data_IF_361750542502
#
_entry.id   IF_361750542502
#
_cell.length_a   1.000
_cell.length_b   1.000
_cell.length_c   1.000
_cell.angle_alpha   90.00
_cell.angle_beta   90.00
_cell.angle_gamma   90.00
#
_symmetry.space_group_name_H-M   'P 1'
#
loop_
_entity.id
_entity.type
_entity.pdbx_description
1 polymer ?
#
# COMPACT_ATOMS: atom_id res chain seq x y z
N UNK A 1 -4.43 0.27 -0.13
CA UNK A 1 -3.60 1.45 0.35
C UNK A 1 -3.88 2.91 0.25
N UNK A 2 -4.09 2.57 -1.27
CA UNK A 2 -4.29 4.04 -2.06
C UNK A 2 -5.84 4.59 -1.56
N UNK A 3 -6.77 4.08 -1.92
CA UNK A 3 -8.07 4.24 -1.34
C UNK A 3 -8.37 5.06 0.05
N UNK A 4 -7.66 4.46 1.02
CA UNK A 4 -7.62 4.51 2.60
C UNK A 4 -6.70 5.82 2.65
N UNK A 5 -5.83 5.77 2.64
CA UNK A 5 -4.91 7.10 2.23
C UNK A 5 -5.77 8.52 1.36
N UNK A 6 -6.50 8.41 0.39
CA UNK A 6 -6.96 9.22 -0.12
C UNK A 6 -8.68 9.73 0.62
N UNK A 7 -8.85 8.51 1.62
CA UNK A 7 -9.82 9.18 2.37
C UNK A 7 -9.49 9.62 3.72
N UNK A 8 -8.43 10.06 3.85
CA UNK A 8 -7.50 10.76 4.90
C UNK A 8 -6.40 10.14 5.83
N UNK A 9 -6.49 8.95 5.79
CA UNK A 9 -5.52 7.90 6.26
C UNK A 9 -4.26 8.55 6.26
N UNK A 10 -2.90 8.54 7.54
CA UNK A 10 -1.71 8.84 7.21
C UNK A 10 -0.71 7.57 7.07
N UNK A 11 -1.49 6.81 7.63
CA UNK A 11 -0.63 5.23 7.39
C UNK A 11 -2.04 4.08 7.34
N UNK A 12 -1.44 3.23 6.96
CA UNK A 12 -2.29 1.98 6.67
C UNK A 12 -1.73 0.48 7.16
N UNK A 13 -1.87 0.15 8.05
CA UNK A 13 -1.25 -0.70 8.96
C UNK A 13 -1.46 -2.12 8.49
N UNK A 14 -0.75 -3.57 8.17
CA UNK A 14 -1.02 -4.73 7.61
C UNK A 14 -0.99 -5.54 8.50
N UNK A 15 -2.18 -6.33 8.80
CA UNK A 15 -1.82 -7.62 9.83
C UNK A 15 -2.00 -8.99 9.12
N UNK A 16 -2.74 -9.85 8.87
CA UNK A 16 -2.90 -11.40 8.71
C UNK A 16 -1.54 -11.38 7.43
N UNK A 17 -1.54 -10.57 6.51
CA UNK A 17 -0.46 -10.63 4.91
C UNK A 17 0.66 -10.97 5.92
N UNK A 18 1.46 -9.64 6.75
CA UNK A 18 2.83 -10.18 7.05
C UNK A 18 2.93 -11.62 8.04
N UNK A 19 1.84 -11.95 8.98
CA UNK A 19 1.80 -13.03 9.93
C UNK A 19 1.63 -14.27 8.42
N UNK A 20 1.27 -14.23 7.58
CA UNK A 20 1.65 -15.36 6.25
C UNK A 20 2.72 -15.63 5.90
N UNK A 21 3.49 -14.12 5.46
CA UNK A 21 4.20 -14.09 5.19
C UNK A 21 5.80 -14.57 5.74
N UNK A 22 5.47 -14.60 7.20
CA UNK A 22 6.58 -14.79 8.07
C UNK A 22 6.49 -16.26 8.21
N UNK A 23 5.40 -16.92 8.08
CA UNK A 23 5.32 -18.49 8.12
C UNK A 23 5.61 -19.31 7.27
N UNK A 24 5.78 -18.52 5.60
CA UNK A 24 5.81 -18.72 4.49
C UNK A 24 7.47 -18.64 4.38
N UNK A 25 8.08 -17.63 4.74
CA UNK A 25 9.84 -17.50 4.66
C UNK A 25 10.32 -16.31 5.48
N UNK A 26 9.90 -16.91 6.86
CA UNK A 26 10.59 -15.67 8.00
C UNK A 26 10.69 -14.20 7.42
N UNK A 27 11.84 -13.84 7.95
CA UNK A 27 12.10 -12.50 7.41
C UNK A 27 11.96 -12.24 6.04
N UNK A 28 12.24 -12.99 5.23
CA UNK A 28 12.27 -12.44 3.53
C UNK A 28 10.98 -12.71 3.07
N UNK A 29 10.23 -13.45 3.60
CA UNK A 29 8.74 -13.84 3.47
C UNK A 29 8.01 -12.51 4.26
N UNK A 30 8.03 -11.83 5.52
CA UNK A 30 7.62 -10.10 5.50
C UNK A 30 8.33 -9.36 4.93
N UNK A 31 9.22 -9.12 4.25
CA UNK A 31 9.83 -8.16 3.49
C UNK A 31 9.15 -7.73 2.18
N UNK A 32 8.65 -9.67 1.42
CA UNK A 32 8.07 -10.01 0.03
C UNK A 32 6.77 -9.37 0.24
N UNK A 33 6.22 -9.64 1.56
CA UNK A 33 4.64 -9.01 1.43
C UNK A 33 4.77 -7.49 1.43
N UNK A 34 5.49 -6.76 2.13
CA UNK A 34 5.57 -5.58 1.75
C UNK A 34 5.92 -4.94 0.50
N UNK A 35 7.02 -5.52 0.06
CA UNK A 35 7.75 -5.23 -1.82
C UNK A 35 6.15 -5.11 -2.23
N UNK A 36 5.18 -6.22 -2.43
CA UNK A 36 4.37 -6.46 -3.32
C UNK A 36 3.47 -5.62 -3.37
N UNK A 37 2.65 -4.80 -1.78
CA UNK A 37 2.18 -4.40 -1.65
C UNK A 37 2.74 -2.74 -1.91
N UNK A 38 3.66 -2.02 -1.67
CA UNK A 38 4.62 -1.20 -2.39
C UNK A 38 4.65 -1.21 -3.92
N UNK A 39 5.00 -2.20 -4.45
CA UNK A 39 4.25 -2.52 -6.25
C UNK A 39 3.15 -2.29 -6.37
N UNK A 40 2.06 -2.57 -6.03
CA UNK A 40 0.69 -2.29 -6.13
C UNK A 40 0.56 -1.03 -6.07
N UNK A 41 0.64 -0.69 -4.84
CA UNK A 41 0.61 1.34 -4.76
C UNK A 41 1.39 1.82 -5.64
N UNK A 42 2.28 1.66 -6.15
CA UNK A 42 3.19 2.50 -6.95
C UNK A 42 2.70 2.12 -8.82
N UNK A 43 1.86 1.23 -8.82
CA UNK A 43 1.15 1.00 -10.39
C UNK A 43 0.02 1.73 -10.13
N UNK A 44 -0.87 1.82 -8.78
CA UNK A 44 -2.10 2.36 -8.86
C UNK A 44 -1.75 4.05 -8.62
N UNK A 45 -0.54 4.21 -8.02
CA UNK A 45 -0.40 5.66 -8.59
C UNK A 45 0.11 6.24 -9.28
N UNK A 46 0.99 5.60 -10.54
CA UNK A 46 1.33 5.84 -11.68
C UNK A 46 0.09 6.05 -12.83
N UNK A 47 -0.76 4.82 -12.37
CA UNK A 47 -2.41 4.89 -13.40
C UNK A 47 -3.08 5.99 -12.72
N UNK A 48 -3.06 6.92 -11.53
CA UNK A 48 -3.71 7.59 -11.01
C UNK A 48 -3.40 9.31 -10.85
N UNK A 49 -1.89 9.39 -12.05
CA UNK A 49 -1.55 10.06 -11.80
C UNK A 49 -0.66 11.06 -10.64
N UNK A 50 -0.66 9.98 -9.60
CA UNK A 50 -0.15 10.80 -8.16
C UNK A 50 1.27 10.19 -8.00
N UNK A 51 2.53 11.56 -8.27
CA UNK A 51 3.79 11.15 -8.01
C UNK A 51 3.96 10.84 -6.64
N UNK A 52 3.44 11.73 -5.09
CA UNK A 52 3.48 11.82 -4.08
C UNK A 52 2.28 11.53 -2.92
N UNK A 53 3.04 10.87 -1.83
CA UNK A 53 2.07 10.30 -0.83
C UNK A 53 0.77 11.46 -0.80
N UNK A 54 1.44 12.68 -0.71
CA UNK A 54 0.47 13.61 -0.46
C UNK A 54 -0.58 13.85 -1.50
N UNK A 55 0.14 13.35 -2.78
CA UNK A 55 -1.02 13.50 -4.07
C UNK A 55 -1.96 12.60 -4.00
N UNK A 56 -1.71 11.59 -3.36
CA UNK A 56 -2.96 10.16 -2.98
C UNK A 56 -3.38 10.71 -2.30
N UNK A 57 -3.09 11.26 -0.58
CA UNK A 57 -4.37 11.86 0.06
C UNK A 57 -5.15 12.98 -0.49
N UNK A 58 -4.71 13.89 -1.24
CA UNK A 58 -5.48 14.83 -1.91
C UNK A 58 -5.91 14.66 -3.16
N UNK A 59 -6.72 13.21 -3.33
CA UNK A 59 -7.02 12.66 -4.48
C UNK A 59 -8.47 12.48 -4.39
N UNK A 60 -9.53 12.83 -5.35
CA UNK A 60 -10.63 12.79 -4.67
C UNK A 60 -11.35 11.24 -5.44
N UNK A 61 -11.94 10.37 -4.72
CA UNK A 61 -12.56 9.45 -4.97
C UNK A 61 -14.15 9.43 -5.38
N UNK A 62 -14.26 8.77 -6.66
CA UNK A 62 -15.43 8.64 -7.30
C UNK A 62 -16.41 7.64 -6.44
N UNK A 63 -17.47 8.07 -5.84
CA UNK A 63 -18.78 7.11 -5.56
C UNK A 63 -19.04 6.37 -6.12
#
# INVERSE_FOLDING_TARGET
>A
MFKALASGADLVAIGRPVIYGLNLGGAEGVTSVFEHFNKELSITMQLAGTKTIEEVKNTTLLD
#
